data_IF_844605577421
#
_entry.id   IF_844605577421
#
_cell.length_a   1.000
_cell.length_b   1.000
_cell.length_c   1.000
_cell.angle_alpha   90.00
_cell.angle_beta   90.00
_cell.angle_gamma   90.00
#
_symmetry.space_group_name_H-M   'P 1'
#
loop_
_entity.id
_entity.type
_entity.pdbx_description
1 polymer ?
#
# COMPACT_ATOMS: atom_id res chain seq x y z
N UNK A 1 -20.50 26.14 21.94
CA UNK A 1 -19.31 25.33 21.18
C UNK A 1 -20.06 24.62 19.79
N UNK A 2 -19.32 25.88 18.62
CA UNK A 2 -19.96 25.34 17.46
C UNK A 2 -19.08 23.78 16.68
N UNK A 3 -19.79 23.07 16.30
CA UNK A 3 -19.87 22.05 15.65
C UNK A 3 -19.03 22.47 14.39
N UNK A 4 -17.83 22.06 13.98
CA UNK A 4 -16.96 22.17 12.30
C UNK A 4 -17.30 20.86 11.58
N UNK A 5 -18.41 21.01 10.66
CA UNK A 5 -19.01 20.31 9.92
C UNK A 5 -18.02 19.99 8.52
N UNK A 6 -16.94 19.11 8.43
CA UNK A 6 -16.39 18.95 7.03
C UNK A 6 -17.89 18.73 5.95
N UNK A 7 -17.91 19.55 5.51
CA UNK A 7 -18.65 19.37 4.46
C UNK A 7 -17.71 18.59 2.93
N UNK A 8 -17.13 17.48 3.21
CA UNK A 8 -16.92 17.23 1.51
C UNK A 8 -17.75 16.89 0.70
N UNK A 9 -17.39 17.61 -0.56
CA UNK A 9 -17.92 17.93 -1.70
C UNK A 9 -18.12 16.78 -2.53
N UNK A 10 -19.07 15.17 -2.80
CA UNK A 10 -18.38 14.64 -3.72
C UNK A 10 -19.41 15.51 -5.09
N UNK A 11 -18.39 15.28 -5.53
CA UNK A 11 -19.10 16.01 -7.09
C UNK A 11 -19.47 14.60 -8.22
N UNK A 12 -20.73 14.59 -8.58
CA UNK A 12 -21.01 13.29 -9.52
C UNK A 12 -21.31 13.88 -11.23
N UNK A 13 -20.18 13.25 -11.92
CA UNK A 13 -20.78 13.60 -13.34
C UNK A 13 -21.54 11.99 -13.86
N UNK A 14 -22.55 12.28 -13.95
CA UNK A 14 -23.62 11.51 -15.53
C UNK A 14 -23.20 11.80 -16.34
N UNK A 15 -23.25 10.81 -17.31
CA UNK A 15 -23.13 11.11 -19.02
C UNK A 15 -23.88 9.98 -20.16
N UNK A 16 -24.59 10.62 -20.66
CA UNK A 16 -25.70 9.63 -21.35
C UNK A 16 -25.26 10.09 -22.69
N UNK A 17 -26.04 9.42 -23.70
CA UNK A 17 -25.88 9.43 -25.44
C UNK A 17 -26.32 10.67 -25.90
N UNK A 18 -26.68 11.58 -25.17
CA UNK A 18 -26.99 12.66 -25.27
C UNK A 18 -26.67 14.36 -24.93
N UNK A 19 -25.23 13.90 -23.72
CA UNK A 19 -24.69 14.98 -23.41
C UNK A 19 -24.15 14.93 -21.82
N UNK A 20 -23.79 15.55 -21.12
CA UNK A 20 -23.15 15.34 -20.07
C UNK A 20 -23.84 16.07 -19.15
N UNK A 21 -24.25 16.25 -17.95
CA UNK A 21 -24.81 16.74 -16.50
C UNK A 21 -24.46 16.62 -15.56
N UNK A 22 -23.36 17.83 -15.27
CA UNK A 22 -22.65 17.87 -13.83
C UNK A 22 -24.14 17.70 -12.82
N UNK A 23 -23.89 17.03 -11.62
CA UNK A 23 -25.03 16.80 -10.52
C UNK A 23 -24.25 17.04 -9.30
N UNK A 24 -24.29 18.11 -8.56
CA UNK A 24 -23.82 18.34 -7.51
C UNK A 24 -24.72 17.95 -6.57
N UNK A 25 -24.70 16.92 -5.66
CA UNK A 25 -25.14 16.49 -4.39
C UNK A 25 -24.38 16.68 -3.35
N UNK A 26 -24.70 17.40 -1.89
CA UNK A 26 -24.70 17.40 -0.54
C UNK A 26 -25.07 16.35 -0.09
N UNK A 27 -24.75 15.67 0.47
CA UNK A 27 -25.07 14.53 1.64
C UNK A 27 -26.51 14.99 2.52
N UNK A 28 -27.95 14.49 1.64
CA UNK A 28 -28.96 14.46 2.49
C UNK A 28 -29.70 13.66 1.44
N UNK A 29 -29.50 12.07 1.11
CA UNK A 29 -30.46 11.69 0.70
C UNK A 29 -31.31 11.07 0.84
N UNK A 30 -32.47 11.51 1.20
CA UNK A 30 -33.35 11.27 2.14
C UNK A 30 -33.90 9.45 1.48
N UNK A 31 -34.30 8.63 2.61
CA UNK A 31 -34.98 7.54 2.65
C UNK A 31 -36.20 7.56 1.17
N UNK A 32 -36.00 7.03 0.27
CA UNK A 32 -36.80 7.06 -0.92
C UNK A 32 -36.36 7.40 -2.22
N UNK A 33 -34.90 7.50 -2.79
CA UNK A 33 -34.29 7.86 -3.93
C UNK A 33 -33.28 7.10 -3.82
N UNK A 34 -33.41 6.29 -5.17
CA UNK A 34 -32.20 5.19 -5.52
C UNK A 34 -32.04 4.17 -4.23
N UNK A 35 -32.33 2.88 -4.49
CA UNK A 35 -32.54 2.24 -4.23
C UNK A 35 -31.23 1.78 -4.95
N UNK A 36 -30.12 1.37 -4.63
CA UNK A 36 -29.19 0.48 -4.94
C UNK A 36 -29.05 -0.96 -5.34
N UNK A 37 -30.05 -1.62 -6.43
CA UNK A 37 -30.03 -3.05 -6.95
C UNK A 37 -29.15 -3.60 -7.01
N UNK A 38 -28.58 -4.42 -5.59
CA UNK A 38 -27.61 -5.60 -5.48
C UNK A 38 -26.23 -5.46 -6.70
N UNK A 39 -25.06 -5.04 -5.54
CA UNK A 39 -24.18 -5.18 -5.48
C UNK A 39 -23.63 -6.89 -5.51
N UNK A 40 -23.49 -7.19 -6.80
CA UNK A 40 -22.81 -8.63 -6.85
C UNK A 40 -21.51 -8.34 -6.82
N UNK A 41 -20.78 -8.91 -5.75
CA UNK A 41 -19.49 -9.17 -5.42
C UNK A 41 -18.32 -9.05 -6.37
N UNK A 42 -17.24 -8.47 -6.68
CA UNK A 42 -16.62 -8.34 -7.59
C UNK A 42 -16.42 -6.52 -8.61
N UNK A 43 -16.61 -5.26 -8.59
CA UNK A 43 -16.05 -4.47 -8.84
C UNK A 43 -14.81 -3.82 -8.38
N UNK A 44 -14.01 -3.90 -9.33
CA UNK A 44 -11.93 -3.31 -9.50
C UNK A 44 -12.48 -1.67 -9.80
N UNK A 45 -11.69 -0.91 -8.78
CA UNK A 45 -11.49 0.61 -8.89
C UNK A 45 -11.02 1.05 -10.54
N UNK A 46 -11.99 2.04 -11.34
CA UNK A 46 -11.31 1.78 -12.54
C UNK A 46 -12.64 1.50 -12.83
N UNK A 47 -13.75 0.63 -13.23
CA UNK A 47 -14.44 0.19 -13.87
C UNK A 47 -15.67 0.85 -14.05
N UNK A 48 -16.46 1.38 -15.03
CA UNK A 48 -17.23 1.90 -14.82
C UNK A 48 -18.58 1.27 -14.70
N UNK A 49 -19.43 1.74 -13.59
CA UNK A 49 -20.32 1.02 -13.33
C UNK A 49 -21.87 1.66 -14.22
N UNK A 50 -22.28 0.64 -14.98
CA UNK A 50 -23.04 1.28 -16.03
C UNK A 50 -24.92 0.81 -15.30
N UNK A 51 -25.22 2.06 -15.00
CA UNK A 51 -26.61 1.90 -14.89
C UNK A 51 -27.70 1.84 -15.71
N UNK A 52 -28.83 1.61 -15.57
CA UNK A 52 -30.18 2.02 -16.46
C UNK A 52 -31.35 2.45 -16.10
N UNK A 53 -31.69 3.78 -16.13
CA UNK A 53 -33.20 4.56 -15.74
C UNK A 53 -33.71 4.72 -17.23
N UNK A 54 -34.82 4.51 -17.10
CA UNK A 54 -35.69 5.03 -18.20
C UNK A 54 -35.57 4.80 -19.52
N UNK A 55 -34.57 3.80 -19.62
CA UNK A 55 -34.34 3.22 -21.26
C UNK A 55 -33.09 3.77 -21.36
N UNK A 56 -32.45 4.67 -20.80
CA UNK A 56 -31.12 5.53 -21.12
C UNK A 56 -30.20 4.36 -20.47
N UNK A 57 -28.60 4.47 -20.45
CA UNK A 57 -27.78 4.20 -19.81
C UNK A 57 -26.53 5.38 -19.40
N UNK A 58 -26.65 5.32 -18.07
CA UNK A 58 -25.41 6.05 -17.63
C UNK A 58 -24.35 5.29 -17.15
N UNK A 59 -23.45 6.27 -16.99
CA UNK A 59 -21.43 5.42 -16.70
C UNK A 59 -21.13 6.50 -15.88
N UNK A 60 -20.85 5.99 -14.64
CA UNK A 60 -20.23 6.92 -13.84
C UNK A 60 -18.74 6.50 -13.67
N UNK A 61 -17.94 8.16 -13.63
CA UNK A 61 -16.82 7.92 -13.38
C UNK A 61 -16.46 8.26 -11.59
N UNK A 62 -15.99 7.85 -10.78
CA UNK A 62 -15.68 7.83 -9.30
C UNK A 62 -13.97 9.10 -10.20
N UNK A 63 -14.07 10.20 -9.30
CA UNK A 63 -12.94 11.36 -9.78
C UNK A 63 -12.14 11.31 -7.92
N UNK A 64 -10.86 11.75 -8.14
CA UNK A 64 -10.62 11.50 -7.08
C UNK A 64 -9.86 12.77 -7.06
N UNK A 65 -9.69 13.50 -6.05
CA UNK A 65 -8.84 15.06 -5.60
C UNK A 65 -7.52 14.33 -4.93
N UNK A 66 -6.73 14.87 -5.74
CA UNK A 66 -5.37 14.81 -5.01
C UNK A 66 -4.44 16.04 -4.49
N UNK A 67 -3.88 15.95 -3.49
CA UNK A 67 -2.50 15.81 -3.21
C UNK A 67 -2.71 15.57 -1.85
N UNK A 68 -1.82 15.15 -1.98
CA UNK A 68 -0.19 16.14 -0.65
C UNK A 68 1.23 15.65 -0.91
N UNK A 69 1.97 16.22 -1.07
CA UNK A 69 3.47 15.62 -1.47
C UNK A 69 3.60 14.59 -2.66
N UNK A 70 3.22 14.31 -3.65
CA UNK A 70 4.22 13.56 -4.82
C UNK A 70 4.96 14.81 -5.33
N UNK A 71 6.14 15.31 -4.47
CA UNK A 71 7.34 16.37 -4.99
C UNK A 71 8.27 15.78 -5.94
N UNK A 72 7.81 14.67 -6.21
CA UNK A 72 8.98 14.41 -7.97
C UNK A 72 8.11 14.44 -9.00
N UNK A 73 8.62 15.22 -9.73
CA UNK A 73 8.30 15.33 -10.87
C UNK A 73 7.76 14.05 -12.16
N UNK A 74 8.70 12.99 -11.28
CA UNK A 74 8.27 11.50 -12.04
C UNK A 74 7.19 11.34 -11.36
N UNK A 75 6.29 11.48 -10.44
CA UNK A 75 5.38 11.31 -9.76
C UNK A 75 4.08 11.06 -11.03
N UNK A 76 3.99 11.66 -11.72
CA UNK A 76 2.93 11.87 -12.71
C UNK A 76 3.24 10.87 -13.59
N UNK A 77 4.14 10.39 -13.43
CA UNK A 77 4.58 8.65 -14.69
C UNK A 77 4.46 7.14 -13.78
N UNK A 78 3.88 7.90 -12.76
CA UNK A 78 3.66 6.46 -11.73
C UNK A 78 2.70 5.66 -12.18
N UNK A 79 2.79 4.40 -12.40
CA UNK A 79 1.09 3.15 -13.07
C UNK A 79 0.38 2.77 -11.93
N UNK A 80 -0.82 2.79 -11.94
CA UNK A 80 -1.36 2.22 -11.32
C UNK A 80 -1.82 0.86 -11.50
N UNK A 81 -1.24 -0.19 -11.02
CA UNK A 81 -0.70 -2.03 -11.05
C UNK A 81 -1.95 -2.61 -9.88
N UNK A 82 -2.38 -3.28 -10.58
CA UNK A 82 -3.41 -3.93 -9.75
C UNK A 82 -2.52 -5.28 -9.04
N UNK A 83 -3.44 -6.13 -7.94
CA UNK A 83 -2.39 -7.04 -7.51
C UNK A 83 -1.96 -8.24 -8.79
N UNK A 84 -2.93 -8.76 -9.44
CA UNK A 84 -2.90 -9.69 -10.66
C UNK A 84 -1.48 -8.86 -11.47
N UNK A 85 -1.89 -7.72 -12.08
CA UNK A 85 -0.86 -7.20 -12.69
C UNK A 85 0.94 -7.31 -11.87
N UNK A 86 0.96 -6.95 -10.58
CA UNK A 86 2.05 -7.26 -9.86
C UNK A 86 2.77 -8.48 -9.51
N UNK A 87 1.59 -9.38 -9.86
CA UNK A 87 1.97 -10.51 -9.43
C UNK A 87 2.41 -11.45 -10.30
N UNK A 88 2.27 -10.90 -12.03
CA UNK A 88 2.39 -10.97 -13.25
C UNK A 88 3.93 -10.19 -14.19
N UNK A 89 4.13 -9.00 -13.44
CA UNK A 89 5.21 -8.55 -13.69
C UNK A 89 6.53 -9.09 -12.72
N UNK A 90 6.39 -9.83 -11.30
CA UNK A 90 7.35 -10.63 -10.87
C UNK A 90 7.36 -12.11 -11.73
N UNK A 91 6.49 -12.71 -12.03
CA UNK A 91 6.60 -14.13 -12.73
C UNK A 91 6.91 -13.77 -14.08
N UNK A 92 6.90 -12.65 -15.00
CA UNK A 92 7.31 -12.14 -16.13
C UNK A 92 8.98 -11.73 -15.92
N UNK A 93 9.62 -11.16 -15.12
CA UNK A 93 10.67 -10.74 -14.67
C UNK A 93 11.86 -12.27 -14.34
N UNK A 94 11.07 -13.15 -13.84
CA UNK A 94 11.84 -14.38 -13.47
C UNK A 94 11.74 -14.83 -14.50
N UNK A 95 10.64 -15.27 -15.34
CA UNK A 95 10.67 -16.37 -16.55
C UNK A 95 11.23 -15.98 -17.70
N UNK A 96 10.85 -14.82 -17.93
CA UNK A 96 11.09 -14.24 -19.23
C UNK A 96 12.42 -13.07 -19.44
N UNK A 97 12.62 -12.71 -18.28
CA UNK A 97 14.33 -11.99 -18.34
C UNK A 97 14.90 -12.42 -16.93
N UNK A 98 14.96 -13.24 -16.85
CA UNK A 98 15.92 -14.47 -15.85
C UNK A 98 16.34 -13.75 -14.52
N UNK A 99 15.49 -12.47 -14.47
CA UNK A 99 15.71 -12.17 -12.84
C UNK A 99 15.23 -13.01 -11.83
N UNK A 100 15.78 -13.52 -10.82
CA UNK A 100 15.67 -14.27 -10.01
C UNK A 100 14.88 -13.55 -8.74
N UNK A 101 13.61 -13.29 -8.46
CA UNK A 101 13.08 -12.98 -6.92
C UNK A 101 13.84 -12.93 -6.32
N UNK A 102 15.29 -13.20 -5.59
CA UNK A 102 16.00 -12.70 -4.36
C UNK A 102 16.56 -11.52 -4.54
N UNK A 103 16.72 -11.04 -6.54
CA UNK A 103 17.63 -9.79 -7.20
C UNK A 103 16.33 -8.54 -7.30
N UNK A 104 14.79 -9.10 -7.23
CA UNK A 104 14.05 -8.56 -7.34
C UNK A 104 13.58 -7.80 -5.78
N UNK A 105 13.80 -8.88 -4.95
CA UNK A 105 13.18 -8.23 -3.52
C UNK A 105 14.80 -7.58 -2.60
N UNK A 106 15.93 -7.93 -3.24
CA UNK A 106 17.37 -6.95 -2.72
C UNK A 106 16.93 -5.52 -3.25
N UNK A 107 16.13 -5.55 -4.40
CA UNK A 107 16.13 -3.91 -5.38
C UNK A 107 14.93 -3.30 -4.17
N UNK A 108 14.42 -4.13 -4.32
CA UNK A 108 12.98 -3.55 -3.78
C UNK A 108 13.37 -3.12 -1.87
N UNK A 109 13.70 -3.64 -1.51
CA UNK A 109 14.77 -3.56 0.03
C UNK A 109 15.40 -2.50 -0.09
N UNK A 110 16.45 -2.13 -0.67
CA UNK A 110 17.25 -1.26 -1.16
C UNK A 110 16.56 -0.09 -1.67
N UNK A 111 15.67 0.17 -2.08
CA UNK A 111 14.90 1.40 -2.32
C UNK A 111 14.05 1.76 -1.51
N UNK A 112 13.75 0.80 -0.61
CA UNK A 112 12.75 1.12 0.78
C UNK A 112 13.46 1.31 1.79
N UNK A 113 14.96 0.66 2.44
CA UNK A 113 15.97 1.26 2.88
C UNK A 113 16.50 2.97 2.34
N UNK A 114 16.15 3.32 1.25
CA UNK A 114 16.77 4.92 0.94
C UNK A 114 15.70 5.82 0.97
N UNK A 115 14.06 5.19 0.85
CA UNK A 115 13.15 6.06 1.31
C UNK A 115 13.36 6.32 2.50
N UNK A 116 13.06 5.11 3.74
CA UNK A 116 13.38 5.63 5.08
C UNK A 116 14.53 7.20 5.51
N UNK A 117 16.01 6.23 4.93
CA UNK A 117 16.77 6.82 5.44
C UNK A 117 16.68 8.81 5.06
N UNK A 118 16.19 8.74 3.62
CA UNK A 118 16.35 9.74 3.17
C UNK A 118 15.58 10.83 2.84
N UNK A 119 14.01 10.22 3.25
CA UNK A 119 13.12 10.96 3.43
C UNK A 119 11.97 10.93 4.59
N UNK A 120 12.20 10.17 5.14
CA UNK A 120 11.42 9.52 6.25
C UNK A 120 12.17 9.92 7.51
N UNK A 121 13.78 9.37 7.57
CA UNK A 121 14.23 9.67 8.89
C UNK A 121 15.41 10.72 8.05
N UNK A 122 15.63 11.36 7.49
CA UNK A 122 16.56 11.85 7.12
C UNK A 122 17.67 12.51 8.29
N UNK A 123 17.49 13.20 9.22
CA UNK A 123 17.75 13.49 10.60
C UNK A 123 18.15 12.43 11.38
N UNK A 124 18.37 11.16 11.09
CA UNK A 124 18.06 10.06 12.04
C UNK A 124 17.90 10.35 13.31
N UNK A 125 16.08 10.16 13.33
CA UNK A 125 15.89 11.11 14.97
C UNK A 125 15.83 9.75 15.32
N UNK A 126 15.62 8.75 14.74
CA UNK A 126 15.07 7.31 15.08
C UNK A 126 16.19 6.70 15.94
N UNK A 127 16.13 6.44 17.02
CA UNK A 127 16.93 5.77 17.89
C UNK A 127 17.23 4.31 17.82
N UNK A 128 16.01 3.68 17.57
CA UNK A 128 15.38 2.42 16.89
C UNK A 128 14.57 2.08 16.15
N UNK A 129 15.00 0.84 15.18
CA UNK A 129 14.25 0.81 13.88
C UNK A 129 13.87 -0.75 14.09
N UNK A 130 12.34 -0.61 14.21
CA UNK A 130 11.82 -2.11 14.93
C UNK A 130 10.75 -2.56 13.22
N UNK A 131 11.74 -3.43 13.21
CA UNK A 131 11.12 -4.32 12.21
C UNK A 131 10.02 -5.56 11.72
N UNK A 132 8.46 -5.57 11.43
CA UNK A 132 7.82 -5.79 12.01
C UNK A 132 7.40 -6.94 10.97
N UNK A 133 8.01 -8.47 10.49
CA UNK A 133 8.47 -9.42 9.62
C UNK A 133 7.10 -10.30 9.58
N UNK A 134 6.53 -10.57 8.43
CA UNK A 134 5.48 -11.71 8.25
C UNK A 134 6.66 -12.71 7.99
N UNK A 135 6.12 -14.34 7.10
CA UNK A 135 6.76 -15.32 6.36
C UNK A 135 6.85 -15.36 4.91
N UNK A 136 5.92 -14.08 4.48
CA UNK A 136 6.07 -14.13 2.82
C UNK A 136 6.47 -13.34 2.28
N UNK A 137 6.66 -12.94 1.10
CA UNK A 137 7.64 -11.88 0.64
C UNK A 137 7.69 -10.58 0.79
N UNK A 138 6.82 -9.73 1.46
CA UNK A 138 6.58 -8.65 2.02
C UNK A 138 7.56 -8.86 2.98
N UNK A 139 7.53 -10.21 4.16
CA UNK A 139 8.21 -9.79 5.09
C UNK A 139 10.09 -10.33 4.62
N UNK A 140 10.11 -10.94 3.80
CA UNK A 140 11.53 -10.87 3.05
C UNK A 140 11.69 -9.27 2.75
N UNK A 141 11.27 -8.93 2.05
CA UNK A 141 11.89 -7.47 1.90
C UNK A 141 11.94 -6.58 3.54
N UNK A 142 11.26 -7.12 4.32
CA UNK A 142 11.53 -6.07 5.93
C UNK A 142 12.63 -6.83 6.07
N UNK A 143 12.80 -7.94 6.10
CA UNK A 143 14.46 -8.84 6.51
C UNK A 143 15.56 -8.09 5.59
N UNK A 144 15.17 -7.92 4.40
CA UNK A 144 16.54 -7.46 3.68
C UNK A 144 16.57 -5.86 3.92
N UNK A 145 15.31 -5.20 4.45
CA UNK A 145 15.51 -4.00 4.32
C UNK A 145 16.20 -3.88 6.19
N UNK A 146 15.71 -4.07 6.72
CA UNK A 146 16.50 -4.58 8.08
C UNK A 146 18.19 -4.86 7.72
N UNK A 147 18.76 -5.14 6.68
CA UNK A 147 20.30 -5.69 7.09
C UNK A 147 20.32 -3.76 6.42
N UNK A 148 20.13 -3.77 5.32
CA UNK A 148 20.18 -2.41 4.88
C UNK A 148 20.42 -1.41 5.71
N UNK A 149 19.41 -0.80 6.72
CA UNK A 149 19.44 -0.13 7.66
C UNK A 149 20.61 -0.14 8.79
N UNK A 150 20.63 -1.82 9.00
CA UNK A 150 21.86 -1.40 10.08
C UNK A 150 23.30 -1.52 9.19
N UNK A 151 23.69 -1.82 7.90
CA UNK A 151 24.43 -1.57 7.22
C UNK A 151 25.02 0.17 7.06
N UNK A 152 23.62 1.02 6.88
CA UNK A 152 23.80 2.10 7.25
C UNK A 152 23.86 2.83 8.24
N UNK A 153 24.15 2.26 9.76
CA UNK A 153 24.46 2.63 11.29
C UNK A 153 23.43 2.38 11.36
N UNK A 154 22.03 2.38 11.23
CA UNK A 154 21.21 1.87 12.20
C UNK A 154 20.95 1.07 13.19
N UNK A 155 20.38 1.56 14.77
CA UNK A 155 20.03 0.42 15.03
C UNK A 155 18.79 -0.55 14.86
N UNK A 156 18.87 -1.69 14.76
CA UNK A 156 17.58 -2.65 14.09
C UNK A 156 17.09 -3.37 14.91
N UNK A 157 16.05 -3.96 15.30
CA UNK A 157 15.26 -5.15 15.50
C UNK A 157 14.60 -5.77 14.57
N UNK A 158 14.64 -6.83 14.68
CA UNK A 158 13.52 -7.57 13.75
C UNK A 158 12.35 -8.56 14.89
N UNK A 159 11.29 -8.15 14.45
CA UNK A 159 10.07 -8.62 15.21
C UNK A 159 9.89 -10.21 14.11
N UNK A 160 9.64 -10.84 14.32
CA UNK A 160 9.25 -11.95 13.72
C UNK A 160 7.98 -12.65 14.12
N UNK A 161 6.85 -12.58 13.18
CA UNK A 161 5.89 -13.01 13.85
C UNK A 161 5.56 -14.95 13.28
N UNK A 162 6.45 -14.99 12.34
CA UNK A 162 6.50 -16.45 12.13
C UNK A 162 7.79 -16.83 11.10
N UNK A 163 8.42 -18.00 11.30
CA UNK A 163 9.39 -18.07 10.01
C UNK A 163 9.17 -17.93 9.02
N UNK A 164 9.66 -17.61 7.68
CA UNK A 164 9.91 -17.46 7.08
C UNK A 164 9.80 -18.62 6.32
N UNK A 165 8.88 -19.10 5.41
CA UNK A 165 9.09 -20.00 4.43
C UNK A 165 10.11 -20.31 3.69
N UNK A 166 10.89 -21.78 3.80
CA UNK A 166 12.44 -22.16 3.05
C UNK A 166 11.97 -23.55 2.18
N UNK A 167 12.63 -23.43 1.20
CA UNK A 167 13.51 -22.91 0.63
C UNK A 167 12.44 -21.41 0.26
N UNK A 168 12.80 -20.21 -0.13
CA UNK A 168 12.60 -19.30 -0.62
C UNK A 168 12.91 -17.69 -0.28
N UNK A 169 13.46 -16.83 -1.12
CA UNK A 169 13.65 -15.30 -0.96
C UNK A 169 13.80 -14.91 0.46
N UNK A 170 12.90 -14.79 1.33
CA UNK A 170 12.59 -14.18 2.61
C UNK A 170 13.41 -15.10 3.45
N UNK A 171 13.65 -16.28 3.35
CA UNK A 171 14.56 -17.55 4.27
C UNK A 171 15.38 -17.20 4.20
N UNK A 172 16.18 -16.89 3.09
CA UNK A 172 17.56 -16.36 2.46
C UNK A 172 18.06 -15.36 3.54
N UNK A 173 17.15 -14.16 3.08
CA UNK A 173 17.09 -12.40 3.95
C UNK A 173 17.18 -13.19 5.63
N UNK A 174 16.32 -13.45 5.94
CA UNK A 174 16.13 -13.97 7.34
C UNK A 174 17.52 -14.63 7.80
N UNK A 175 18.55 -15.68 6.84
CA UNK A 175 19.35 -16.29 7.20
C UNK A 175 20.75 -15.45 7.06
N UNK A 176 20.42 -14.37 6.29
CA UNK A 176 21.60 -13.40 6.06
C UNK A 176 21.70 -12.50 7.82
N UNK A 177 20.49 -12.20 8.02
CA UNK A 177 20.54 -11.32 9.50
C UNK A 177 20.89 -12.10 10.49
N UNK A 178 20.45 -13.18 10.17
CA UNK A 178 20.89 -14.20 11.75
C UNK A 178 22.67 -14.42 11.41
N UNK A 179 22.87 -14.40 9.89
CA UNK A 179 24.82 -14.57 10.46
C UNK A 179 25.28 -12.97 11.02
N UNK A 180 24.74 -11.84 10.57
CA UNK A 180 25.06 -11.01 10.80
C UNK A 180 24.79 -10.34 12.07
N UNK A 181 24.03 -11.16 12.72
CA UNK A 181 23.70 -11.26 13.91
C UNK A 181 22.78 -9.96 14.79
N UNK A 182 21.95 -9.80 13.85
CA UNK A 182 20.98 -8.93 14.33
C UNK A 182 20.19 -9.50 15.35
N UNK A 183 19.03 -8.69 15.71
CA UNK A 183 18.30 -9.33 17.10
C UNK A 183 17.24 -9.34 16.19
N UNK A 184 16.68 -10.74 16.72
CA UNK A 184 15.58 -11.34 16.03
C UNK A 184 14.84 -11.85 16.66
N UNK A 185 13.34 -10.92 17.00
CA UNK A 185 12.66 -11.49 18.37
C UNK A 185 11.29 -11.94 17.82
N UNK A 186 10.43 -12.88 18.71
CA UNK A 186 9.12 -13.22 18.55
C UNK A 186 8.46 -11.76 18.95
N UNK A 187 7.49 -12.10 18.22
CA UNK A 187 6.59 -11.10 18.55
C UNK A 187 5.93 -10.67 20.11
N UNK A 188 6.38 -12.13 20.70
CA UNK A 188 5.81 -11.94 22.29
C UNK A 188 6.59 -11.16 22.92
N UNK A 189 8.11 -10.83 22.72
CA UNK A 189 8.97 -10.05 23.14
C UNK A 189 8.95 -8.64 22.72
N UNK A 190 7.98 -8.39 22.09
CA UNK A 190 7.92 -7.02 21.62
C UNK A 190 7.96 -6.30 22.96
N UNK A 191 8.33 -4.73 22.88
CA UNK A 191 7.79 -4.44 24.30
C UNK A 191 6.63 -3.96 23.85
N UNK A 192 5.79 -3.41 24.50
CA UNK A 192 4.29 -2.74 25.24
C UNK A 192 4.69 -1.48 24.41
N UNK A 193 5.42 -0.75 24.58
CA UNK A 193 5.58 0.88 23.65
C UNK A 193 7.14 0.74 23.06
N UNK A 194 7.33 1.01 21.79
CA UNK A 194 8.48 1.81 21.78
C UNK A 194 8.90 3.73 22.24
N UNK A 195 10.43 3.61 21.94
CA UNK A 195 10.91 4.75 22.35
C UNK A 195 9.97 6.05 21.76
N UNK A 196 9.71 7.06 21.98
CA UNK A 196 9.26 8.06 21.31
C UNK A 196 10.46 8.43 19.93
N UNK A 197 9.83 8.50 18.69
CA UNK A 197 10.91 8.97 17.50
C UNK A 197 11.31 7.89 16.89
N UNK A 198 10.83 6.10 17.70
CA UNK A 198 11.63 5.41 16.90
C UNK A 198 10.14 5.23 15.66
N UNK A 199 11.53 3.98 14.65
CA UNK A 199 10.83 4.16 13.87
C UNK A 199 10.03 3.03 13.96
N UNK A 200 9.09 2.19 13.24
CA UNK A 200 8.34 0.60 13.04
C UNK A 200 7.94 0.70 11.97
N UNK A 201 8.65 -0.71 10.80
CA UNK A 201 8.60 -0.49 9.31
C UNK A 201 7.12 -2.06 9.80
N UNK A 202 6.24 -1.79 9.23
CA UNK A 202 5.28 -2.95 8.77
C UNK A 202 5.38 -4.10 7.73
N UNK A 203 6.02 -5.05 7.56
CA UNK A 203 6.25 -5.85 6.94
C UNK A 203 5.56 -7.08 6.85
N UNK A 204 4.26 -6.80 7.08
CA UNK A 204 3.90 -8.20 7.62
C UNK A 204 3.08 -8.99 6.18
N UNK A 205 2.28 -8.72 5.76
CA UNK A 205 1.78 -8.31 4.55
C UNK A 205 1.51 -7.12 3.36
N UNK A 206 1.46 -7.37 2.17
CA UNK A 206 1.79 -6.73 1.06
C UNK A 206 0.32 -7.35 0.32
N UNK A 207 0.56 -6.93 -0.91
CA UNK A 207 -0.68 -6.90 -1.55
C UNK A 207 -1.60 -8.50 -1.95
N UNK A 208 -1.00 -9.20 -1.46
CA UNK A 208 -1.07 -10.78 -1.53
C UNK A 208 -2.51 -11.10 -0.48
N UNK A 209 -2.70 -10.06 0.04
CA UNK A 209 -3.93 -10.69 1.46
C UNK A 209 -5.70 -10.35 0.99
N UNK A 210 -6.04 -11.33 0.69
CA UNK A 210 -7.42 -11.69 0.25
C UNK A 210 -8.58 -12.15 1.45
N UNK A 211 -8.09 -12.18 2.38
CA UNK A 211 -8.74 -12.27 3.62
C UNK A 211 -8.40 -11.87 4.65
N UNK A 212 -9.75 -11.22 6.35
CA UNK A 212 -9.54 -11.05 7.14
C UNK A 212 -8.43 -11.29 7.73
N UNK A 213 -7.63 -10.13 8.80
CA UNK A 213 -6.50 -10.49 9.29
C UNK A 213 -7.08 -11.11 10.88
N UNK A 214 -6.77 -12.26 11.07
CA UNK A 214 -7.47 -12.99 12.50
C UNK A 214 -5.91 -13.10 13.16
N UNK A 215 -6.43 -13.59 14.80
CA UNK A 215 -4.75 -13.93 15.72
C UNK A 215 -3.21 -13.14 15.66
N UNK A 216 -2.17 -14.22 15.85
CA UNK A 216 -1.17 -13.05 16.15
C UNK A 216 -1.20 -12.29 14.95
N UNK A 217 -1.20 -11.78 13.86
CA UNK A 217 -1.07 -10.75 12.83
C UNK A 217 -2.33 -9.81 12.94
N UNK A 218 -2.72 -10.08 14.10
CA UNK A 218 -4.28 -9.03 14.01
C UNK A 218 -3.12 -8.04 15.46
N UNK A 219 -3.19 -8.81 16.65
CA UNK A 219 -2.46 -8.86 17.82
C UNK A 219 -1.47 -7.98 17.27
N UNK A 220 -0.51 -8.35 16.19
CA UNK A 220 1.05 -7.47 16.11
C UNK A 220 0.78 -6.12 14.89
N UNK A 221 -0.62 -6.17 14.04
CA UNK A 221 -1.51 -4.59 13.95
C UNK A 221 -1.73 -4.08 14.82
N UNK A 222 -2.36 -4.08 15.53
CA UNK A 222 -2.74 -3.36 16.56
C UNK A 222 -1.53 -3.01 18.01
N UNK A 223 -0.75 -3.74 18.20
CA UNK A 223 0.38 -3.02 18.55
C UNK A 223 1.28 -2.28 17.84
N UNK A 224 1.60 -2.73 16.07
CA UNK A 224 1.67 -1.09 15.46
C UNK A 224 1.04 -0.23 15.40
N UNK A 225 -0.22 0.12 15.52
CA UNK A 225 -1.18 1.03 15.49
C UNK A 225 -0.92 1.64 17.18
N UNK A 226 -0.42 0.87 17.55
CA UNK A 226 -0.54 1.88 19.35
C UNK A 226 0.71 2.18 20.09
N UNK A 227 1.83 1.16 19.58
CA UNK A 227 3.43 1.25 19.99
C UNK A 227 3.59 3.02 20.43
N UNK A 228 3.31 3.69 19.65
CA UNK A 228 3.87 5.01 19.57
C UNK A 228 4.82 5.36 18.71
N UNK A 229 5.50 4.47 17.95
CA UNK A 229 6.11 4.68 17.09
C UNK A 229 6.05 5.70 15.54
N UNK A 230 6.80 6.26 14.84
CA UNK A 230 6.50 6.01 13.31
C UNK A 230 6.75 5.21 12.40
N UNK A 231 5.29 4.78 12.03
CA UNK A 231 5.17 3.78 11.37
C UNK A 231 5.06 4.19 9.65
N UNK A 232 6.14 2.88 9.05
CA UNK A 232 6.16 2.96 7.52
C UNK A 232 5.70 1.31 7.09
N UNK A 233 4.82 1.34 6.35
CA UNK A 233 4.72 0.38 5.60
C UNK A 233 4.95 0.52 4.57
N UNK A 234 5.21 -1.29 4.10
CA UNK A 234 5.91 -2.26 2.98
C UNK A 234 4.68 -2.22 2.12
N UNK A 235 4.95 -2.12 0.77
CA UNK A 235 4.40 -2.43 -0.25
C UNK A 235 3.15 -1.99 -0.06
N UNK A 236 2.28 -2.03 1.17
CA UNK A 236 0.75 -2.22 1.38
C UNK A 236 0.79 -2.16 2.99
N UNK A 237 0.03 -1.17 3.74
CA UNK A 237 -0.29 -1.10 5.13
C UNK A 237 -1.25 -2.89 5.06
N UNK A 238 -0.23 -3.43 6.15
CA UNK A 238 -0.63 -4.77 6.32
C UNK A 238 -2.38 -4.61 6.89
N UNK A 239 -3.50 -5.66 6.82
CA UNK A 239 -4.42 -5.87 6.81
C UNK A 239 -5.74 -4.93 6.03
N UNK A 240 -5.03 -3.90 4.88
CA UNK A 240 -5.44 -3.19 4.00
C UNK A 240 -5.61 -4.38 2.81
N UNK A 241 -6.80 -4.29 2.05
CA UNK A 241 -7.14 -4.53 0.61
C UNK A 241 -6.16 -3.82 -0.47
N UNK A 242 -5.29 -4.32 -0.66
CA UNK A 242 -4.55 -3.50 -2.18
C UNK A 242 -5.33 -3.35 -3.38
N UNK A 243 -6.25 -4.04 -3.69
CA UNK A 243 -7.48 -3.19 -4.50
C UNK A 243 -8.12 -2.82 -4.36
N UNK A 244 -8.84 -3.13 -3.01
CA UNK A 244 -10.61 -1.99 -2.94
C UNK A 244 -10.33 -0.88 -1.75
N UNK A 245 -9.14 -0.83 -1.10
CA UNK A 245 -8.84 0.14 0.29
C UNK A 245 -9.70 0.02 1.34
N UNK A 246 -10.44 -1.26 1.44
CA UNK A 246 -10.98 -1.39 2.63
C UNK A 246 -10.03 -2.22 3.89
N UNK A 247 -10.19 -2.09 5.10
CA UNK A 247 -9.59 -3.06 6.02
C UNK A 247 -10.23 -4.29 5.74
N UNK A 248 -9.60 -5.29 6.07
CA UNK A 248 -9.81 -6.81 6.11
C UNK A 248 -9.57 -6.87 7.60
N UNK A 249 -10.71 -6.33 8.33
CA UNK A 249 -10.73 -6.84 9.70
C UNK A 249 -9.97 -5.19 10.50
N UNK A 250 -8.64 -5.38 10.65
CA UNK A 250 -7.70 -4.22 11.18
C UNK A 250 -6.85 -4.34 9.99
N UNK A 251 -6.36 -2.94 9.73
CA UNK A 251 -5.29 -2.37 8.81
C UNK A 251 -4.16 -1.57 9.26
N UNK A 252 -3.03 -1.41 9.26
CA UNK A 252 -1.87 -0.59 9.80
C UNK A 252 -2.25 0.68 9.18
N UNK A 253 -2.02 1.72 10.56
CA UNK A 253 -2.31 3.16 9.74
C UNK A 253 -0.70 3.70 9.82
N UNK A 254 -0.70 4.04 9.13
CA UNK A 254 1.27 4.04 8.57
C UNK A 254 1.20 5.62 7.99
N UNK A 255 2.21 6.39 8.91
CA UNK A 255 2.52 7.97 8.02
C UNK A 255 3.42 7.47 6.87
N UNK A 256 4.18 6.74 5.92
CA UNK A 256 4.07 6.41 4.84
C UNK A 256 4.03 4.88 4.22
N UNK A 257 3.74 4.68 3.20
CA UNK A 257 4.08 3.92 2.63
C UNK A 257 4.83 3.63 1.45
N UNK A 258 5.70 2.73 1.17
CA UNK A 258 6.46 2.46 0.16
C UNK A 258 6.14 1.55 -0.46
N UNK A 259 6.21 2.05 -2.19
CA UNK A 259 4.89 0.59 -2.53
C UNK A 259 5.86 0.25 -3.66
N UNK A 260 6.25 -0.50 -4.10
CA UNK A 260 6.78 -1.38 -4.99
C UNK A 260 6.50 -1.04 -6.47
N UNK A 261 6.94 -1.58 -7.54
CA UNK A 261 6.55 -1.23 -8.78
C UNK A 261 5.73 0.21 -9.59
N UNK A 262 4.40 -0.06 -8.84
CA UNK A 262 3.76 1.04 -8.69
C UNK A 262 2.70 1.25 -7.50
N UNK A 263 1.46 2.57 -7.93
CA UNK A 263 0.36 2.34 -6.68
C UNK A 263 -0.51 1.69 -6.99
N UNK A 264 -1.10 0.68 -5.45
CA UNK A 264 -1.72 -0.32 -5.70
C UNK A 264 -3.66 0.34 -5.97
N UNK A 265 -4.45 0.04 -6.60
CA UNK A 265 -5.81 1.01 -6.37
C UNK A 265 -6.48 1.22 -5.36
N UNK A 266 -6.16 0.36 -4.19
CA UNK A 266 -6.61 0.31 -2.77
C UNK A 266 -6.07 1.47 -2.09
N UNK A 267 -4.82 1.57 -2.38
CA UNK A 267 -4.04 2.85 -1.59
C UNK A 267 -4.76 3.87 -2.07
N UNK A 268 -5.37 3.84 -3.24
CA UNK A 268 -5.61 5.58 -3.69
C UNK A 268 -7.27 5.57 -3.73
N UNK A 269 -8.10 4.62 -2.73
CA UNK A 269 -9.35 5.23 -2.52
C UNK A 269 -9.40 6.12 -1.43
N UNK A 270 -10.61 6.72 -0.74
CA UNK A 270 -10.79 7.38 0.11
C UNK A 270 -10.56 6.80 1.26
N UNK A 271 -11.43 5.57 1.13
CA UNK A 271 -10.92 4.58 2.92
C UNK A 271 -9.32 4.01 2.92
N UNK A 272 -8.75 3.64 2.05
CA UNK A 272 -7.20 3.34 1.73
C UNK A 272 -6.01 4.12 2.43
N UNK A 273 -6.29 5.66 1.99
CA UNK A 273 -5.85 6.91 2.01
C UNK A 273 -5.85 7.11 3.48
N UNK A 274 -6.81 6.75 4.31
CA UNK A 274 -6.57 6.95 5.75
C UNK A 274 -6.03 5.95 6.48
N UNK A 275 -4.83 4.96 5.88
CA UNK A 275 -4.49 3.68 6.44
C UNK A 275 -2.71 4.22 5.38
N UNK A 276 -2.60 4.77 4.87
CA UNK A 276 -1.33 5.06 3.92
C UNK A 276 -0.70 5.62 3.96
N UNK A 277 -0.80 7.39 5.11
CA UNK A 277 0.20 8.20 4.86
C UNK A 277 0.61 8.74 3.40
N UNK A 278 2.23 9.09 3.73
CA UNK A 278 2.66 9.77 2.42
C UNK A 278 3.34 8.35 1.71
N UNK A 279 2.77 8.56 0.30
CA UNK A 279 2.90 7.16 -0.48
C UNK A 279 4.21 7.60 -1.44
N UNK A 280 5.40 6.42 -1.64
CA UNK A 280 6.48 6.26 -2.40
C UNK A 280 6.52 5.18 -2.92
N UNK A 281 7.07 5.46 -4.33
CA UNK A 281 7.05 4.49 -5.63
C UNK A 281 8.05 4.01 -5.64
N UNK A 282 8.48 2.91 -5.33
CA UNK A 282 9.87 2.45 -5.36
C UNK A 282 10.03 1.22 -6.22
N UNK A 283 11.24 1.40 -7.48
CA UNK A 283 11.71 0.65 -8.17
C UNK A 283 11.90 -1.05 -7.50
N UNK A 284 11.78 -2.10 -8.60
CA UNK A 284 12.48 -3.58 -8.14
C UNK A 284 13.71 -4.10 -8.68
N UNK A 285 13.65 -3.27 -9.73
CA UNK A 285 15.05 -3.63 -10.64
C UNK A 285 14.40 -4.60 -11.91
N UNK A 286 13.01 -4.38 -11.94
CA UNK A 286 12.09 -4.96 -13.20
C UNK A 286 12.45 -4.18 -14.47
N UNK A 287 12.60 -4.69 -15.33
CA UNK A 287 13.07 -3.95 -17.04
C UNK A 287 11.76 -2.85 -17.24
N UNK A 288 12.07 -2.04 -17.70
CA UNK A 288 11.65 -0.74 -18.39
C UNK A 288 10.38 -1.38 -18.92
N UNK A 289 10.90 -2.17 -19.85
CA UNK A 289 9.83 -2.59 -20.97
C UNK A 289 9.03 -3.59 -20.89
N UNK A 290 9.21 -4.30 -19.55
CA UNK A 290 8.47 -4.99 -18.70
C UNK A 290 6.80 -4.24 -18.14
N UNK A 291 7.91 -3.09 -16.81
CA UNK A 291 6.39 -2.47 -16.09
C UNK A 291 5.21 -1.62 -17.18
N UNK A 292 6.06 -1.17 -18.84
CA UNK A 292 4.88 -0.70 -19.25
C UNK A 292 3.79 -1.46 -20.21
N UNK A 293 4.09 -2.52 -19.87
CA UNK A 293 2.81 -3.30 -20.22
C UNK A 293 1.60 -3.05 -19.21
N UNK A 294 2.02 -2.80 -18.30
CA UNK A 294 1.49 -3.05 -17.23
C UNK A 294 0.73 -1.68 -16.45
N UNK A 295 -0.29 -2.04 -15.90
CA UNK A 295 -0.81 -0.62 -15.25
C UNK A 295 -1.59 0.39 -16.30
N UNK A 296 -2.04 1.35 -15.92
CA UNK A 296 -2.61 2.64 -16.40
C UNK A 296 -1.22 3.55 -15.74
N UNK A 297 -1.17 5.04 -16.50
CA UNK A 297 -0.44 5.72 -15.94
C UNK A 297 -1.53 7.11 -15.31
N UNK A 298 -1.26 6.89 -13.88
CA UNK A 298 -1.70 8.22 -12.78
C UNK A 298 -2.40 9.00 -13.34
N UNK A 299 -1.62 9.77 -14.51
CA UNK A 299 -2.24 11.41 -14.61
C UNK A 299 -3.31 10.61 -16.03
N UNK A 300 -3.38 9.37 -16.65
CA UNK A 300 -4.40 8.73 -17.42
C UNK A 300 -6.04 8.77 -16.79
N UNK A 301 -5.50 7.90 -15.51
CA UNK A 301 -6.43 8.44 -14.60
C UNK A 301 -7.42 9.19 -14.00
N UNK A 302 -6.28 10.39 -13.92
CA UNK A 302 -6.75 11.53 -13.44
C UNK A 302 -7.29 12.38 -14.79
N UNK A 303 -7.12 12.19 -15.92
CA UNK A 303 -7.45 12.60 -17.39
C UNK A 303 -8.31 11.60 -17.98
N UNK A 304 -8.23 11.31 -17.92
CA UNK A 304 -9.89 10.04 -18.00
C UNK A 304 -11.10 11.04 -17.22
N UNK A 305 -10.75 11.94 -16.53
CA UNK A 305 -11.65 12.91 -15.94
C UNK A 305 -11.78 13.81 -16.66
N UNK A 306 -12.46 13.94 -17.86
CA UNK A 306 -12.86 14.81 -18.89
C UNK A 306 -13.54 15.96 -18.27
N UNK A 307 -13.18 16.77 -17.97
CA UNK A 307 -13.82 18.09 -17.34
C UNK A 307 -15.61 18.44 -17.52
#
# INVERSE_FOLDING_TARGET
MRSTRIQTMVQYTATNTTGTKSIQASNSIREGALRIGAMGAGSVPGQPILFRRGGERYTFRMYLEVPHDLTDPAARSHRVISRDESREIDRQAEEAYHLPGLVLMENASINLSRVILEQIDPDRRATRNWVVCGGGNNGGDGYAAARHLHNAGRTVTIIALKPPRDPGDAATNAAICRAMKLPIVSFEEAPERVAPGDLVVDAIFGTGLDRPVEGDPARAIGWINGCGGKVVAVDCPSGLDAQRGEALGEAVRAEATVTFVGLKPGLLTEQGRTFTGRLFVAGIGAPRELIERFGQPLDELTASIDI
#
